data_IF_912477237470
#
_entry.id   IF_912477237470
#
_cell.length_a   1.000
_cell.length_b   1.000
_cell.length_c   1.000
_cell.angle_alpha   90.00
_cell.angle_beta   90.00
_cell.angle_gamma   90.00
#
_symmetry.space_group_name_H-M   'P 1'
#
loop_
_entity.id
_entity.type
_entity.pdbx_description
1 polymer ?
#
# COMPACT_ATOMS: atom_id res chain seq x y z
N UNK A 1 -2.04 -15.59 -9.92
CA UNK A 1 -2.89 -14.77 -11.23
C UNK A 1 -3.57 -13.85 -10.22
N UNK A 2 -3.43 -12.74 -10.01
CA UNK A 2 -4.16 -11.75 -8.50
C UNK A 2 -5.38 -11.14 -9.22
N UNK A 3 -6.33 -12.09 -9.75
CA UNK A 3 -7.68 -11.59 -10.14
C UNK A 3 -8.78 -11.59 -8.69
N UNK A 4 -8.56 -12.35 -8.28
CA UNK A 4 -9.54 -12.61 -6.70
C UNK A 4 -9.36 -11.65 -5.62
N UNK A 5 -8.22 -11.41 -5.38
CA UNK A 5 -7.55 -10.16 -4.48
C UNK A 5 -7.85 -9.23 -5.16
N UNK A 6 -7.99 -8.78 -6.38
CA UNK A 6 -8.27 -7.04 -7.01
C UNK A 6 -9.84 -7.39 -7.01
N UNK A 7 -10.46 -8.02 -7.31
CA UNK A 7 -11.83 -8.63 -7.11
C UNK A 7 -12.38 -7.87 -5.36
N UNK A 8 -12.05 -8.36 -4.98
CA UNK A 8 -12.04 -8.59 -3.37
C UNK A 8 -12.01 -6.96 -2.79
N UNK A 9 -10.54 -6.79 -2.82
CA UNK A 9 -10.24 -5.34 -2.90
C UNK A 9 -11.24 -4.33 -3.22
N UNK A 10 -11.61 -4.07 -4.57
CA UNK A 10 -12.59 -3.25 -5.46
C UNK A 10 -13.72 -3.10 -4.31
N UNK A 11 -14.35 -4.69 -4.20
CA UNK A 11 -15.75 -4.58 -3.55
C UNK A 11 -15.00 -3.58 -1.52
N UNK A 12 -14.42 -3.97 -0.92
CA UNK A 12 -14.03 -3.63 -0.14
C UNK A 12 -13.69 -2.13 0.62
N UNK A 13 -12.81 -1.22 -0.92
CA UNK A 13 -12.60 0.00 -0.87
C UNK A 13 -13.62 0.65 -1.17
N UNK A 14 -14.86 0.52 -1.31
CA UNK A 14 -16.19 0.83 -1.36
C UNK A 14 -16.63 2.39 -2.25
N UNK A 15 -16.60 3.12 -2.44
CA UNK A 15 -17.02 4.21 -3.32
C UNK A 15 -16.34 5.46 -2.90
N UNK A 16 -15.78 5.71 -1.57
CA UNK A 16 -14.79 6.77 -0.96
C UNK A 16 -13.83 7.04 -1.47
N UNK A 17 -12.93 5.79 -1.90
CA UNK A 17 -11.63 5.82 -2.34
C UNK A 17 -12.55 5.53 -4.10
N UNK A 18 -11.22 6.74 -4.85
CA UNK A 18 -11.97 7.25 -6.17
C UNK A 18 -10.14 7.50 -7.15
N UNK A 19 -10.99 7.73 -8.24
CA UNK A 19 -9.46 8.16 -8.87
C UNK A 19 -8.12 7.33 -9.00
N UNK A 20 -7.48 7.98 -8.52
CA UNK A 20 -5.78 7.43 -8.77
C UNK A 20 -5.62 6.50 -7.76
N UNK A 21 -6.25 7.03 -6.36
CA UNK A 21 -6.18 6.39 -5.27
C UNK A 21 -6.48 5.03 -5.56
N UNK A 22 -8.16 4.43 -6.33
CA UNK A 22 -8.41 3.37 -6.65
C UNK A 22 -7.53 2.83 -7.50
N UNK A 23 -7.58 3.44 -8.31
CA UNK A 23 -6.23 2.89 -9.44
C UNK A 23 -4.85 1.82 -8.98
N UNK A 24 -4.21 2.81 -8.34
CA UNK A 24 -3.03 2.56 -7.39
C UNK A 24 -3.46 1.25 -6.48
N UNK A 25 -4.65 1.04 -5.90
CA UNK A 25 -4.72 0.35 -5.12
C UNK A 25 -5.25 -1.33 -6.34
N UNK A 26 -5.84 -0.71 -6.76
CA UNK A 26 -5.95 -1.67 -7.60
C UNK A 26 -5.05 -2.95 -8.43
N UNK A 27 -4.04 -1.96 -8.79
CA UNK A 27 -2.91 -2.79 -9.77
C UNK A 27 -2.10 -2.88 -8.69
N UNK A 28 -2.00 -2.79 -7.05
CA UNK A 28 -1.04 -3.41 -6.28
C UNK A 28 -1.89 -5.16 -6.22
N UNK A 29 -2.90 -4.45 -5.88
CA UNK A 29 -4.02 -6.38 -5.92
C UNK A 29 -3.32 -7.12 -6.86
N UNK A 30 -3.61 -6.64 -7.88
CA UNK A 30 -3.69 -7.30 -9.24
C UNK A 30 -2.41 -7.98 -9.67
N UNK A 31 -1.24 -7.42 -8.69
CA UNK A 31 0.48 -8.00 -8.84
C UNK A 31 0.62 -8.33 -7.78
N UNK A 32 0.05 -8.51 -7.03
CA UNK A 32 0.21 -9.35 -5.66
C UNK A 32 -0.21 -10.54 -5.54
N UNK A 33 0.80 -11.36 -5.23
CA UNK A 33 0.64 -13.49 -4.62
C UNK A 33 -0.53 -13.26 -3.95
N UNK A 34 -1.79 -14.16 -4.44
CA UNK A 34 -2.68 -13.78 -3.70
C UNK A 34 -2.29 -15.25 -2.53
N UNK A 35 -1.49 -15.99 -2.51
CA UNK A 35 -1.57 -16.42 -0.69
C UNK A 35 -0.65 -15.40 0.43
N UNK A 36 -0.06 -14.62 -0.22
CA UNK A 36 0.75 -14.09 0.54
C UNK A 36 0.56 -12.78 0.94
N UNK A 37 -0.28 -12.31 -0.63
CA UNK A 37 -0.77 -10.52 -0.30
C UNK A 37 0.55 -9.82 -0.96
N UNK A 38 1.30 -10.20 -1.26
CA UNK A 38 2.69 -9.43 -1.28
C UNK A 38 2.66 -9.18 -2.86
N UNK A 39 3.13 -7.59 -2.92
CA UNK A 39 3.26 -7.34 -4.54
C UNK A 39 4.93 -6.59 -4.41
N UNK A 40 5.81 -6.83 -5.90
CA UNK A 40 6.88 -6.07 -5.62
C UNK A 40 6.85 -4.96 -6.65
N UNK A 41 5.85 -4.51 -7.53
CA UNK A 41 5.64 -3.82 -8.26
C UNK A 41 6.56 -2.47 -7.55
N UNK A 42 7.05 -1.64 -8.94
CA UNK A 42 7.88 -0.24 -8.91
C UNK A 42 6.78 1.02 -8.47
N UNK A 43 7.09 1.36 -7.92
CA UNK A 43 6.30 3.16 -8.72
C UNK A 43 6.39 3.64 -10.06
N UNK A 44 7.41 3.18 -10.10
CA UNK A 44 7.20 3.87 -12.06
C UNK A 44 6.64 2.87 -13.13
N UNK A 45 6.40 1.19 -12.35
CA UNK A 45 5.15 0.71 -12.87
C UNK A 45 4.20 0.80 -12.61
N UNK A 46 3.72 1.31 -11.21
CA UNK A 46 2.44 1.58 -10.96
C UNK A 46 2.39 3.24 -11.59
N UNK A 47 3.06 3.91 -11.95
CA UNK A 47 2.86 5.56 -12.39
C UNK A 47 2.34 4.93 -14.17
N UNK A 48 3.05 4.25 -14.71
CA UNK A 48 2.55 3.82 -16.21
C UNK A 48 1.27 3.07 -16.26
N UNK A 49 1.30 1.95 -15.53
CA UNK A 49 -0.42 1.84 -15.47
C UNK A 49 -1.30 2.09 -15.04
N UNK A 50 -1.33 3.04 -14.11
CA UNK A 50 -2.32 4.03 -13.80
C UNK A 50 -2.25 5.41 -14.81
N UNK A 51 -1.44 5.69 -15.36
CA UNK A 51 -1.34 6.88 -16.52
C UNK A 51 -1.09 8.18 -15.27
N UNK A 52 -0.03 7.88 -13.86
CA UNK A 52 -0.37 9.09 -12.96
C UNK A 52 0.87 9.85 -13.68
N UNK A 53 1.43 11.07 -13.69
CA UNK A 53 2.60 11.70 -14.14
C UNK A 53 4.07 11.18 -13.99
N UNK A 54 4.55 10.34 -12.68
CA UNK A 54 5.68 10.14 -11.59
C UNK A 54 5.07 9.18 -10.51
N UNK A 55 6.26 9.00 -10.09
CA UNK A 55 6.22 8.43 -9.22
C UNK A 55 5.79 8.67 -8.03
N UNK A 56 6.32 10.20 -7.80
CA UNK A 56 5.93 11.21 -6.52
C UNK A 56 4.55 11.37 -6.70
N UNK A 57 3.94 11.38 -7.70
CA UNK A 57 2.01 11.30 -7.68
C UNK A 57 1.54 10.30 -6.74
N UNK A 58 2.31 9.00 -7.79
CA UNK A 58 1.62 7.52 -7.19
C UNK A 58 1.76 7.40 -5.19
N UNK A 59 2.98 8.03 -4.76
CA UNK A 59 3.30 7.93 -3.38
C UNK A 59 2.71 9.02 -2.27
N UNK A 60 2.16 10.06 -3.23
CA UNK A 60 0.93 10.31 -2.47
C UNK A 60 0.25 10.18 -2.49
N UNK A 61 -0.52 9.42 -3.89
CA UNK A 61 -2.18 8.96 -3.31
C UNK A 61 -1.77 7.50 -2.87
N UNK A 62 -0.75 7.12 -2.17
CA UNK A 62 -0.33 6.15 -1.23
C UNK A 62 -0.33 6.84 0.18
N UNK A 63 -0.04 7.66 0.53
CA UNK A 63 -0.12 7.93 1.77
C UNK A 63 -1.21 8.59 2.15
N UNK A 64 -2.41 8.93 1.15
CA UNK A 64 -3.83 9.28 1.16
C UNK A 64 -4.42 7.99 1.25
N UNK A 65 -4.24 6.94 0.79
CA UNK A 65 -4.92 5.69 0.92
C UNK A 65 -4.46 5.29 2.54
N UNK A 66 -3.32 5.42 2.96
CA UNK A 66 -2.91 4.87 4.54
C UNK A 66 -3.65 5.97 5.72
N UNK A 67 -3.84 7.22 5.10
CA UNK A 67 -4.37 8.21 6.01
C UNK A 67 -6.21 7.79 6.14
N UNK A 68 -6.15 6.89 5.37
CA UNK A 68 -7.91 6.78 5.94
C UNK A 68 -8.10 5.17 6.05
N UNK A 69 -6.93 4.32 6.59
CA UNK A 69 -6.94 2.95 7.22
C UNK A 69 -6.36 1.69 6.04
N UNK A 70 -6.03 2.38 4.56
CA UNK A 70 -5.34 1.51 3.57
C UNK A 70 -4.15 1.54 3.39
N UNK A 71 -3.24 1.43 4.13
CA UNK A 71 -1.95 0.99 4.03
C UNK A 71 -1.33 -0.33 3.62
N UNK A 72 -0.47 0.35 2.35
CA UNK A 72 -0.25 -0.81 1.42
C UNK A 72 1.54 -1.15 1.57
N UNK A 73 2.10 0.15 1.97
CA UNK A 73 3.23 0.16 1.87
C UNK A 73 3.84 -0.68 3.08
N UNK A 74 4.79 -1.88 3.15
CA UNK A 74 5.49 -2.20 4.16
C UNK A 74 6.94 -1.65 5.00
N UNK A 75 6.88 -1.66 6.44
CA UNK A 75 7.79 -0.64 7.19
C UNK A 75 9.02 -1.56 6.66
N UNK A 76 10.04 -1.27 6.49
CA UNK A 76 11.47 -2.04 6.50
C UNK A 76 12.49 -1.66 7.79
N UNK A 77 11.54 -0.77 8.41
CA UNK A 77 12.30 -0.41 9.96
C UNK A 77 12.00 0.81 10.67
N UNK A 78 12.55 1.54 11.60
CA UNK A 78 12.29 2.74 11.77
C UNK A 78 13.36 3.62 11.78
N UNK A 79 13.53 5.05 10.94
CA UNK A 79 14.73 5.70 10.98
C UNK A 79 15.05 6.21 12.67
N UNK A 80 16.63 6.86 12.64
CA UNK A 80 17.21 7.37 13.51
C UNK A 80 15.85 8.42 14.11
N UNK A 81 15.19 8.73 13.97
CA UNK A 81 14.55 10.04 13.92
C UNK A 81 13.15 9.72 14.30
N UNK A 82 13.12 8.25 14.65
CA UNK A 82 11.39 7.16 15.09
C UNK A 82 10.16 7.05 13.96
N UNK A 83 10.51 7.57 12.71
CA UNK A 83 9.83 8.00 11.68
C UNK A 83 9.88 6.45 11.25
N UNK A 84 8.53 5.59 10.30
CA UNK A 84 8.56 4.31 9.92
C UNK A 84 9.56 4.59 8.32
N UNK A 85 10.12 3.62 8.28
CA UNK A 85 11.12 3.84 6.64
C UNK A 85 9.95 2.72 5.93
N UNK A 86 9.86 2.94 4.72
CA UNK A 86 9.30 2.00 3.92
C UNK A 86 10.07 2.21 2.40
N UNK A 87 11.23 2.55 2.42
CA UNK A 87 12.29 2.97 1.08
C UNK A 87 13.50 3.08 1.89
N UNK A 88 14.62 2.80 2.06
CA UNK A 88 16.44 3.00 1.83
C UNK A 88 16.62 2.84 0.44
N UNK A 89 18.16 3.57 0.04
CA UNK A 89 18.50 3.07 -0.78
C UNK A 89 18.81 1.67 -0.84
N UNK A 90 18.71 1.39 -1.79
CA UNK A 90 19.47 -0.04 -2.26
C UNK A 90 18.49 -1.39 -1.48
N UNK A 91 17.61 -1.18 -1.31
CA UNK A 91 16.08 -1.78 -0.78
C UNK A 91 15.06 -1.59 -1.70
N UNK A 92 14.19 -2.41 -2.42
CA UNK A 92 12.95 -2.55 -2.89
C UNK A 92 12.23 -2.28 -1.73
N UNK A 93 10.84 -1.07 -2.50
CA UNK A 93 9.89 -1.37 -1.53
C UNK A 93 8.83 -2.68 -1.95
N UNK A 94 8.56 -2.48 -1.17
CA UNK A 94 7.22 -3.94 -1.45
C UNK A 94 6.20 -3.44 -0.49
N UNK A 95 5.00 -3.84 -1.36
CA UNK A 95 3.90 -3.40 -1.08
C UNK A 95 3.02 -5.26 -0.43
N UNK A 96 2.39 -5.08 0.37
CA UNK A 96 1.14 -5.41 1.19
C UNK A 96 0.01 -5.23 0.78
N UNK A 97 -1.47 -6.48 0.02
CA UNK A 97 -2.50 -5.84 0.10
C UNK A 97 -3.04 -6.16 1.49
N UNK A 98 -3.50 -4.99 2.22
CA UNK A 98 -4.08 -4.76 3.82
C UNK A 98 -5.02 -6.23 3.94
N UNK A 99 -5.71 -7.19 5.21
CA UNK A 99 -7.07 -7.65 5.04
C UNK A 99 -7.81 -6.74 4.62
N UNK A 100 -9.32 -7.36 4.35
CA UNK A 100 -10.47 -6.19 4.28
C UNK A 100 -11.47 -6.47 5.54
N UNK A 101 -11.33 -7.03 6.56
CA UNK A 101 -11.41 -7.37 7.37
C UNK A 101 -11.35 -6.38 8.62
N UNK A 102 -11.45 -5.50 9.14
CA UNK A 102 -11.16 -4.41 10.31
C UNK A 102 -10.40 -3.20 9.36
N UNK A 103 -10.61 -2.94 8.31
CA UNK A 103 -10.61 -1.34 7.99
C UNK A 103 -11.36 -0.47 9.06
N UNK A 104 -11.43 -0.63 10.01
CA UNK A 104 -11.59 0.81 11.49
C UNK A 104 -10.76 1.52 10.61
N UNK A 105 -11.84 2.84 10.80
CA UNK A 105 -11.56 4.36 10.77
C UNK A 105 -10.35 4.60 11.58
N UNK A 106 -9.09 4.85 10.54
CA UNK A 106 -7.82 5.11 11.11
C UNK A 106 -8.02 6.48 12.20
N UNK A 107 -8.08 5.90 13.66
CA UNK A 107 -7.64 6.63 14.51
C UNK A 107 -5.53 6.37 14.94
N UNK A 108 -4.94 7.44 14.37
CA UNK A 108 -3.37 7.32 14.72
C UNK A 108 -2.97 7.39 16.28
N UNK A 109 -3.19 5.57 16.97
CA UNK A 109 -2.63 5.94 18.49
C UNK A 109 -1.42 5.09 18.30
N UNK A 110 -0.66 5.41 18.12
CA UNK A 110 1.01 4.80 17.99
C UNK A 110 0.89 4.09 19.27
N UNK A 111 1.38 2.40 19.32
CA UNK A 111 2.41 1.49 19.73
C UNK A 111 2.36 0.21 19.78
N UNK A 112 3.14 0.05 18.44
CA UNK A 112 3.57 -1.64 18.18
C UNK A 112 5.09 -1.79 18.42
N UNK A 113 5.42 -2.32 19.63
CA UNK A 113 6.66 -2.65 20.42
C UNK A 113 6.84 -4.10 19.55
N UNK A 114 7.56 -4.08 18.68
CA UNK A 114 8.53 -4.94 17.83
C UNK A 114 9.62 -5.61 18.83
N UNK A 115 9.40 -6.69 18.61
CA UNK A 115 10.13 -7.58 19.25
C UNK A 115 11.61 -7.78 19.18
N UNK A 116 12.45 -7.78 19.62
CA UNK A 116 14.10 -7.29 19.39
C UNK A 116 14.64 -9.14 19.18
N UNK A 117 14.84 -9.02 18.20
CA UNK A 117 16.00 -10.04 17.89
C UNK A 117 17.94 -9.66 18.19
#
# INVERSE_FOLDING_TARGET
>A
MGYHLRRQLREALGPNITGLQRAVALEIADDANEDTRRSWVTLEDLARWTGAKDAVVVRNALKRLAAVGWEFRVPIGQGKDGRILYAVPGVRMTFTVPPFEGVATATPKGSHRYPKG
#
